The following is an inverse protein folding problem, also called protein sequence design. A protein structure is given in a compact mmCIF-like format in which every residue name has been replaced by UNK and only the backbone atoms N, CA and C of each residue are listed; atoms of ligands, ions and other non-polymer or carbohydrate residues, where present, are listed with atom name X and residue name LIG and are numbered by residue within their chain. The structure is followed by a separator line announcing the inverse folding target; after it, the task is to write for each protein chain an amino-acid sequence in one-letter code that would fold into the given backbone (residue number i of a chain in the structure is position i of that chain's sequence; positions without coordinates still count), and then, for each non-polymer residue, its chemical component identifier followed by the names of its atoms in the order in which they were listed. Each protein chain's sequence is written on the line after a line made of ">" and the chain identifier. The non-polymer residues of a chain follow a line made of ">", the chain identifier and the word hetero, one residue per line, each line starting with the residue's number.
data_IF_386652944599
#
_entry.id   IF_386652944599
#
_cell.length_a   1.000
_cell.length_b   1.000
_cell.length_c   1.000
_cell.angle_alpha   90.00
_cell.angle_beta   90.00
_cell.angle_gamma   90.00
#
_symmetry.space_group_name_H-M   'P 1'
#
loop_
_entity.id
_entity.type
_entity.pdbx_description
1 polymer ?
#
# COMPACT_ATOMS: atom_id res chain seq x y z
N UNK A 1 19.23 -17.32 51.46
CA UNK A 1 18.56 -18.24 51.00
C UNK A 1 18.87 -18.13 49.83
N UNK A 2 19.81 -19.37 48.74
CA UNK A 2 20.30 -18.80 47.47
C UNK A 2 19.05 -19.27 46.38
N UNK A 3 18.55 -18.37 45.66
CA UNK A 3 17.18 -19.00 44.91
C UNK A 3 18.46 -19.71 43.43
N UNK A 4 17.45 -20.86 43.10
CA UNK A 4 18.15 -21.81 42.24
C UNK A 4 17.75 -21.23 40.46
N UNK A 5 18.64 -21.65 39.28
CA UNK A 5 18.46 -20.68 38.28
C UNK A 5 17.12 -21.81 37.62
N UNK A 6 16.32 -21.30 36.37
CA UNK A 6 15.31 -22.06 35.91
C UNK A 6 15.77 -22.94 35.22
N UNK A 7 15.12 -24.36 35.26
CA UNK A 7 15.64 -25.64 34.55
C UNK A 7 15.25 -25.56 33.23
N UNK A 8 16.65 -25.31 32.19
CA UNK A 8 16.18 -25.82 30.70
C UNK A 8 15.67 -26.83 30.36
N UNK A 9 14.70 -26.68 29.21
CA UNK A 9 13.60 -27.95 29.06
C UNK A 9 14.15 -28.90 27.94
N UNK A 10 14.92 -29.99 28.25
CA UNK A 10 15.44 -30.88 27.51
C UNK A 10 14.28 -30.68 25.61
N UNK A 11 14.75 -30.44 24.91
CA UNK A 11 13.64 -30.79 23.70
C UNK A 11 13.60 -32.46 23.15
N UNK A 12 12.54 -32.79 22.97
CA UNK A 12 12.26 -34.28 22.97
C UNK A 12 12.59 -35.05 21.75
N UNK A 13 12.93 -36.02 21.30
CA UNK A 13 13.93 -36.50 20.21
C UNK A 13 13.33 -36.46 18.81
N UNK A 14 11.48 -36.53 19.28
CA UNK A 14 10.61 -36.86 18.12
C UNK A 14 10.90 -35.57 17.10
N UNK A 15 11.77 -34.70 17.09
CA UNK A 15 11.62 -33.12 16.32
C UNK A 15 12.88 -33.38 15.04
N UNK A 16 13.75 -34.30 14.98
CA UNK A 16 14.83 -34.73 14.18
C UNK A 16 14.34 -34.49 13.19
N UNK A 17 12.93 -34.90 11.94
CA UNK A 17 13.00 -34.96 10.70
C UNK A 17 11.93 -33.77 9.88
N UNK A 18 12.52 -32.33 10.14
CA UNK A 18 11.77 -31.45 9.87
C UNK A 18 12.54 -30.88 9.29
N UNK A 19 12.10 -30.53 7.77
CA UNK A 19 12.81 -29.64 6.52
C UNK A 19 13.17 -28.55 7.13
N UNK A 20 14.60 -27.73 7.02
CA UNK A 20 15.43 -26.20 7.34
C UNK A 20 14.51 -25.24 7.07
N UNK A 21 13.93 -25.02 6.42
CA UNK A 21 13.02 -24.36 5.48
C UNK A 21 11.61 -23.77 6.52
N UNK A 22 10.83 -25.19 6.32
CA UNK A 22 9.79 -25.17 7.23
C UNK A 22 9.64 -25.08 8.80
N UNK A 23 10.89 -25.75 9.65
CA UNK A 23 10.86 -25.80 10.92
C UNK A 23 10.95 -24.35 12.11
N UNK A 24 11.25 -23.24 11.55
CA UNK A 24 11.04 -22.28 12.06
C UNK A 24 9.67 -21.95 12.31
N UNK A 25 9.01 -21.98 11.68
CA UNK A 25 7.51 -21.67 11.06
C UNK A 25 6.51 -22.17 11.96
N UNK A 26 6.65 -24.11 12.06
CA UNK A 26 6.04 -24.84 12.90
C UNK A 26 6.63 -24.23 14.73
N UNK A 27 7.49 -23.96 14.51
CA UNK A 27 7.99 -23.34 15.86
C UNK A 27 7.10 -21.97 16.72
N UNK A 28 7.07 -21.27 15.51
CA UNK A 28 6.56 -19.87 16.06
C UNK A 28 4.61 -20.23 16.41
N UNK A 29 4.18 -21.17 15.32
CA UNK A 29 2.82 -21.72 16.16
C UNK A 29 2.87 -22.18 17.59
N UNK A 30 3.83 -23.11 17.56
CA UNK A 30 4.11 -23.96 18.72
C UNK A 30 4.16 -23.07 19.88
N UNK A 31 5.01 -22.23 19.59
CA UNK A 31 5.33 -20.67 20.90
C UNK A 31 4.28 -19.70 21.50
N UNK A 32 3.16 -19.95 20.80
CA UNK A 32 1.73 -19.12 21.26
C UNK A 32 1.70 -17.99 20.91
N UNK A 33 2.92 -18.09 19.52
CA UNK A 33 2.40 -16.11 19.23
C UNK A 33 1.63 -15.58 18.90
N UNK A 34 0.89 -15.38 19.62
CA UNK A 34 -0.26 -14.81 19.23
C UNK A 34 -0.68 -13.71 18.27
N UNK A 35 -0.63 -13.55 17.13
CA UNK A 35 -0.70 -12.47 15.87
C UNK A 35 -1.49 -11.46 16.47
N UNK A 36 -1.06 -9.95 17.04
CA UNK A 36 -2.17 -9.02 16.54
C UNK A 36 -3.16 -9.00 15.67
N UNK A 37 -4.33 -9.03 15.67
CA UNK A 37 -5.88 -8.82 14.90
C UNK A 37 -5.83 -6.97 15.06
N UNK A 38 -6.61 -6.58 14.27
CA UNK A 38 -7.41 -5.71 14.21
C UNK A 38 -8.78 -5.52 13.58
N UNK A 39 -9.72 -4.93 14.18
CA UNK A 39 -10.74 -4.72 13.58
C UNK A 39 -10.83 -3.55 12.57
N UNK A 40 -11.50 -3.99 11.24
CA UNK A 40 -11.74 -2.97 10.16
C UNK A 40 -12.69 -1.80 10.59
N UNK A 41 -13.03 -1.15 11.26
CA UNK A 41 -13.91 -0.18 11.45
C UNK A 41 -15.57 -0.88 11.60
N UNK A 42 -16.55 -0.69 10.70
CA UNK A 42 -18.27 -0.73 10.59
C UNK A 42 -17.92 -1.87 9.85
N UNK A 43 -17.06 -2.72 8.83
CA UNK A 43 -16.63 -3.68 8.34
C UNK A 43 -17.08 -5.17 8.89
N UNK A 44 -16.19 -5.08 10.56
CA UNK A 44 -16.26 -5.73 11.51
C UNK A 44 -15.14 -6.92 11.04
N UNK A 45 -14.76 -6.43 9.71
CA UNK A 45 -13.55 -7.64 9.34
C UNK A 45 -12.61 -7.67 10.46
N UNK A 46 -12.20 -9.12 10.73
CA UNK A 46 -10.93 -8.96 11.86
C UNK A 46 -9.85 -9.70 11.21
N UNK A 47 -8.95 -8.44 10.85
CA UNK A 47 -7.54 -8.90 9.96
C UNK A 47 -6.49 -8.55 10.81
N UNK A 48 -5.04 -9.35 10.37
CA UNK A 48 -3.74 -9.32 11.01
C UNK A 48 -3.73 -7.73 10.73
N UNK A 49 -2.61 -7.24 12.36
CA UNK A 49 -2.48 -5.55 12.00
C UNK A 49 -1.49 -5.09 10.96
N UNK A 50 -0.53 -6.64 10.34
CA UNK A 50 0.27 -6.28 9.22
C UNK A 50 -0.50 -7.03 8.03
N UNK A 51 -1.20 -6.16 7.08
CA UNK A 51 -1.32 -6.57 5.84
C UNK A 51 -0.70 -7.10 4.99
N UNK A 52 -0.80 -7.19 3.82
CA UNK A 52 0.30 -7.23 2.50
C UNK A 52 -0.29 -6.61 1.16
N UNK A 53 0.91 -5.46 0.30
CA UNK A 53 0.05 -5.04 -0.91
C UNK A 53 0.99 -6.02 -1.63
N UNK A 54 0.28 -5.85 -3.08
CA UNK A 54 0.34 -6.56 -4.33
C UNK A 54 1.18 -6.15 -5.24
N UNK A 55 1.46 -4.64 -5.45
CA UNK A 55 2.47 -4.05 -6.15
C UNK A 55 3.60 -4.23 -6.73
N UNK A 56 4.29 -4.73 -5.83
CA UNK A 56 5.72 -5.05 -6.30
C UNK A 56 5.74 -6.49 -6.89
N UNK A 57 4.89 -7.29 -6.89
CA UNK A 57 4.95 -8.58 -7.50
C UNK A 57 4.43 -8.78 -8.92
N UNK A 58 4.06 -7.45 -9.38
CA UNK A 58 4.16 -7.80 -10.87
C UNK A 58 5.53 -7.31 -11.70
N UNK A 59 6.46 -7.54 -10.59
CA UNK A 59 7.98 -7.61 -11.50
C UNK A 59 8.95 -8.49 -11.06
N UNK A 60 8.25 -9.76 -9.90
CA UNK A 60 8.92 -10.61 -9.86
C UNK A 60 8.63 -11.99 -11.06
N UNK A 61 8.75 -12.92 -11.03
CA UNK A 61 8.39 -14.18 -12.06
C UNK A 61 7.08 -14.63 -11.33
N UNK A 62 6.34 -15.10 -12.11
CA UNK A 62 4.89 -16.23 -11.48
C UNK A 62 5.68 -16.70 -10.46
N UNK A 63 6.60 -17.45 -10.53
CA UNK A 63 6.62 -18.53 -9.54
C UNK A 63 6.46 -17.68 -7.95
N UNK A 64 7.71 -17.09 -8.29
CA UNK A 64 8.30 -15.84 -6.83
C UNK A 64 7.08 -15.43 -6.17
N UNK A 65 6.17 -14.99 -7.22
CA UNK A 65 5.22 -13.63 -6.77
C UNK A 65 4.07 -14.68 -5.87
N UNK A 66 3.94 -15.99 -6.52
CA UNK A 66 3.23 -17.15 -5.59
C UNK A 66 3.88 -17.40 -4.30
N UNK A 67 5.15 -17.88 -4.29
CA UNK A 67 6.08 -18.05 -3.16
C UNK A 67 5.70 -16.83 -2.24
N UNK A 68 5.98 -16.00 -2.23
CA UNK A 68 5.93 -14.57 -1.77
C UNK A 68 4.14 -14.68 -1.23
N UNK A 69 3.05 -15.00 -1.96
CA UNK A 69 2.04 -14.80 -1.25
C UNK A 69 1.90 -16.15 -0.34
N UNK A 70 2.35 -16.83 -0.97
CA UNK A 70 2.10 -18.09 0.39
C UNK A 70 3.09 -18.41 1.35
N UNK A 71 4.20 -17.52 1.17
CA UNK A 71 4.84 -17.29 2.75
C UNK A 71 4.06 -16.56 3.31
N UNK A 72 3.48 -15.29 3.62
CA UNK A 72 2.89 -14.01 3.75
C UNK A 72 1.75 -14.64 4.58
N UNK A 73 1.14 -15.81 3.93
CA UNK A 73 -0.23 -16.62 4.42
C UNK A 73 0.02 -17.70 5.59
N UNK A 74 1.51 -17.86 4.92
CA UNK A 74 1.98 -18.77 5.92
C UNK A 74 2.48 -19.12 7.23
N UNK A 75 2.75 -17.66 7.31
CA UNK A 75 3.33 -16.76 8.58
C UNK A 75 2.55 -15.70 9.11
N UNK A 76 0.93 -16.44 8.94
CA UNK A 76 0.08 -15.73 9.54
C UNK A 76 -1.04 -14.45 8.82
N UNK A 77 -0.31 -14.11 7.62
CA UNK A 77 -1.00 -13.08 7.30
C UNK A 77 -2.50 -13.55 6.80
N UNK A 78 -3.42 -12.52 7.09
CA UNK A 78 -4.64 -12.71 6.60
C UNK A 78 -5.46 -11.27 5.62
N UNK A 79 -4.43 -10.32 5.28
CA UNK A 79 -5.17 -9.54 5.01
C UNK A 79 -4.34 -9.17 2.94
N UNK A 80 -4.69 -9.36 2.12
CA UNK A 80 -3.88 -9.47 0.75
C UNK A 80 -4.98 -8.30 -0.15
N UNK A 81 -3.61 -6.93 -0.48
CA UNK A 81 -4.34 -6.01 -1.07
C UNK A 81 -3.45 -6.03 -2.45
N UNK A 82 -4.40 -5.89 -3.35
CA UNK A 82 -4.15 -5.53 -4.87
C UNK A 82 -5.00 -4.69 -5.73
N UNK A 83 -4.77 -4.23 -7.08
CA UNK A 83 -6.15 -3.36 -7.57
C UNK A 83 -5.71 -3.74 -9.37
N UNK A 84 -6.52 -4.04 -9.98
CA UNK A 84 -7.08 -3.66 -11.25
C UNK A 84 -5.95 -3.14 -12.01
N UNK A 85 -5.37 -1.86 -12.01
CA UNK A 85 -4.23 -1.35 -12.54
C UNK A 85 -2.46 -2.04 -12.11
N UNK A 86 -2.53 -3.05 -11.59
CA UNK A 86 -1.85 -3.64 -10.69
C UNK A 86 -1.09 -5.28 -12.01
N UNK A 87 -0.96 -4.62 -13.29
CA UNK A 87 -0.62 -5.37 -14.33
C UNK A 87 -1.56 -7.13 -14.33
N UNK A 88 -0.51 -7.37 -13.59
CA UNK A 88 -0.51 -9.10 -13.79
C UNK A 88 -0.93 -10.05 -11.99
N UNK A 89 -1.24 -9.05 -10.89
CA UNK A 89 -0.81 -9.26 -9.80
C UNK A 89 -2.64 -9.73 -8.93
N UNK A 90 -3.36 -9.15 -9.68
CA UNK A 90 -4.72 -9.92 -9.44
C UNK A 90 -4.39 -11.75 -10.10
N UNK A 91 -4.11 -11.90 -11.02
CA UNK A 91 -3.74 -13.26 -11.47
C UNK A 91 -3.09 -14.01 -10.64
N UNK A 92 -1.64 -13.90 -10.13
CA UNK A 92 -0.61 -14.43 -9.39
C UNK A 92 -1.09 -14.94 -8.08
N UNK A 93 -2.09 -13.46 -7.34
CA UNK A 93 -3.03 -13.97 -6.35
C UNK A 93 -3.98 -15.04 -6.08
N UNK A 94 -4.42 -15.28 -7.63
CA UNK A 94 -5.43 -16.07 -7.81
C UNK A 94 -4.74 -17.20 -7.92
N UNK A 95 -3.89 -17.52 -8.49
CA UNK A 95 -2.75 -18.71 -8.57
C UNK A 95 -2.01 -19.51 -6.97
N UNK A 96 -1.82 -18.39 -6.55
CA UNK A 96 -1.59 -18.42 -5.04
C UNK A 96 -2.88 -18.87 -3.99
N UNK A 97 -3.60 -18.55 -4.09
CA UNK A 97 -5.17 -19.04 -3.48
C UNK A 97 -5.77 -20.12 -3.82
N UNK A 98 -5.55 -20.70 -4.77
CA UNK A 98 -5.47 -22.53 -5.35
C UNK A 98 -4.43 -23.34 -4.55
N UNK A 99 -3.27 -22.74 -3.80
CA UNK A 99 -2.56 -23.62 -3.28
C UNK A 99 -2.47 -23.22 -1.53
N UNK A 100 -3.37 -22.18 -1.29
CA UNK A 100 -3.78 -21.79 0.27
C UNK A 100 -5.22 -22.56 0.95
N UNK A 101 -5.34 -23.47 2.00
CA UNK A 101 -6.31 -24.03 2.68
C UNK A 101 -6.61 -23.04 3.67
N UNK A 102 -6.28 -21.58 4.31
CA UNK A 102 -6.70 -21.18 5.48
C UNK A 102 -7.29 -19.69 4.45
N UNK A 103 -8.24 -19.40 5.30
CA UNK A 103 -9.16 -18.53 4.97
C UNK A 103 -8.48 -16.65 4.86
N UNK A 104 -8.61 -16.11 3.47
CA UNK A 104 -7.50 -14.47 3.63
C UNK A 104 -8.82 -13.78 3.15
N UNK A 105 -8.56 -12.39 3.72
CA UNK A 105 -9.66 -11.33 3.50
C UNK A 105 -8.91 -10.56 1.85
N UNK A 106 -9.45 -10.14 1.25
CA UNK A 106 -9.06 -10.21 -0.46
C UNK A 106 -9.53 -8.27 -0.10
N UNK A 107 -8.71 -7.39 -0.94
CA UNK A 107 -8.52 -6.20 -0.78
C UNK A 107 -8.50 -5.96 -2.78
N UNK A 108 -9.13 -5.52 -3.03
CA UNK A 108 -8.78 -4.52 -4.75
C UNK A 108 -9.49 -3.19 -4.72
N UNK A 109 -8.72 -2.75 -6.16
CA UNK A 109 -9.66 -1.45 -6.59
C UNK A 109 -9.48 -1.28 -7.99
N UNK A 110 -10.57 -0.24 -8.14
CA UNK A 110 -10.25 0.40 -10.12
C UNK A 110 -10.01 1.72 -10.03
N UNK A 111 -9.53 2.21 -11.14
CA UNK A 111 -9.49 3.38 -11.40
C UNK A 111 -10.66 4.03 -12.13
N UNK A 112 -11.56 3.08 -12.40
CA UNK A 112 -13.25 3.56 -13.00
C UNK A 112 -13.59 4.24 -12.39
N UNK A 113 -14.32 5.63 -12.65
CA UNK A 113 -15.43 6.20 -12.69
C UNK A 113 -16.51 6.20 -12.57
N UNK A 114 -17.15 5.30 -13.18
CA UNK A 114 -18.98 5.22 -13.67
C UNK A 114 -19.08 4.07 -13.32
N UNK A 115 -20.28 3.76 -13.06
CA UNK A 115 -21.01 2.30 -13.20
C UNK A 115 -20.40 1.27 -13.91
N UNK A 116 -19.62 1.56 -14.86
CA UNK A 116 -18.85 0.40 -15.33
C UNK A 116 -17.99 -0.52 -14.56
N UNK A 117 -17.52 0.49 -13.01
CA UNK A 117 -16.45 -0.25 -12.27
C UNK A 117 -16.93 -1.54 -11.83
N UNK A 118 -18.68 -1.77 -12.36
CA UNK A 118 -19.44 -3.38 -11.76
C UNK A 118 -18.64 -4.65 -12.81
N UNK A 119 -18.48 -3.94 -13.97
CA UNK A 119 -17.46 -4.92 -14.90
C UNK A 119 -16.14 -5.16 -14.35
N UNK A 120 -15.73 -4.30 -13.75
CA UNK A 120 -14.38 -4.34 -12.65
C UNK A 120 -14.36 -5.35 -12.08
N UNK A 121 -15.14 -5.28 -11.13
CA UNK A 121 -15.48 -6.35 -9.98
C UNK A 121 -15.49 -7.83 -10.76
N UNK A 122 -16.17 -8.29 -12.03
CA UNK A 122 -16.44 -9.54 -11.94
C UNK A 122 -15.07 -10.11 -12.72
N UNK A 123 -13.98 -8.67 -13.44
CA UNK A 123 -13.21 -9.08 -14.15
C UNK A 123 -11.86 -9.22 -13.26
N UNK A 124 -12.10 -8.93 -11.74
CA UNK A 124 -11.27 -9.32 -10.73
C UNK A 124 -11.75 -10.29 -10.07
N UNK A 125 -12.86 -10.66 -9.98
CA UNK A 125 -13.40 -12.41 -9.17
C UNK A 125 -12.77 -13.35 -9.78
N UNK A 126 -12.66 -12.80 -11.52
CA UNK A 126 -11.74 -14.33 -12.72
C UNK A 126 -10.43 -14.13 -12.76
N UNK A 127 -10.09 -13.06 -11.91
CA UNK A 127 -8.35 -12.75 -12.37
C UNK A 127 -7.74 -13.85 -10.92
N UNK A 128 -8.56 -13.11 -9.88
CA UNK A 128 -8.44 -13.81 -8.67
C UNK A 128 -8.96 -15.50 -8.39
N UNK A 129 -9.75 -15.64 -9.64
CA UNK A 129 -9.90 -17.22 -9.30
C UNK A 129 -11.22 -17.45 -7.63
N UNK A 130 -11.98 -16.30 -7.45
CA UNK A 130 -12.73 -16.18 -6.17
C UNK A 130 -14.28 -15.71 -6.72
N UNK A 131 -15.24 -16.21 -5.79
CA UNK A 131 -16.90 -16.01 -5.94
C UNK A 131 -16.94 -14.61 -5.22
N UNK A 132 -16.40 -13.90 -4.24
CA UNK A 132 -16.47 -12.77 -3.33
C UNK A 132 -15.12 -11.78 -3.38
N UNK A 133 -15.09 -10.74 -3.25
CA UNK A 133 -14.17 -9.89 -2.88
C UNK A 133 -14.65 -8.78 -1.80
N UNK A 134 -13.68 -8.63 -0.53
CA UNK A 134 -14.11 -8.52 1.20
C UNK A 134 -14.25 -6.83 0.72
N UNK A 135 -13.11 -6.55 0.25
CA UNK A 135 -12.95 -5.12 0.25
C UNK A 135 -12.62 -4.56 -1.40
N UNK A 136 -13.95 -3.46 -1.72
CA UNK A 136 -13.22 -2.76 -3.22
C UNK A 136 -13.41 -1.32 -3.66
N UNK A 137 -12.32 -1.09 -3.56
CA UNK A 137 -11.99 0.80 -3.50
C UNK A 137 -12.66 1.35 -4.99
N UNK A 138 -12.44 2.69 -4.67
CA UNK A 138 -12.01 3.49 -5.15
C UNK A 138 -11.36 3.85 -5.62
N UNK A 139 -9.80 3.55 -6.36
CA UNK A 139 -8.98 3.72 -7.09
C UNK A 139 -8.14 5.11 -7.25
N UNK A 140 -7.05 5.76 -5.72
CA UNK A 140 -6.37 6.90 -6.66
C UNK A 140 -7.59 7.94 -6.87
N UNK A 141 -8.49 8.18 -6.24
CA UNK A 141 -9.19 9.33 -6.32
C UNK A 141 -8.52 10.90 -6.08
N UNK A 142 -7.86 11.39 -6.64
CA UNK A 142 -6.75 12.48 -6.46
C UNK A 142 -7.42 14.08 -6.14
N UNK A 143 -8.52 14.39 -6.32
CA UNK A 143 -9.10 15.62 -6.65
C UNK A 143 -10.87 15.46 -6.35
N UNK A 144 -11.15 16.75 -6.34
CA UNK A 144 -12.67 16.76 -6.29
C UNK A 144 -13.56 16.25 -7.13
N UNK A 145 -12.68 16.83 -8.14
CA UNK A 145 -13.63 16.33 -9.54
C UNK A 145 -13.84 15.08 -9.99
N UNK A 146 -13.13 14.15 -9.17
CA UNK A 146 -12.83 12.99 -10.10
C UNK A 146 -13.18 12.30 -8.92
N UNK A 147 -13.74 12.73 -7.46
CA UNK A 147 -14.52 12.38 -6.49
C UNK A 147 -15.95 12.63 -7.02
N UNK A 148 -16.62 13.72 -7.34
CA UNK A 148 -17.69 14.06 -7.60
C UNK A 148 -18.50 13.21 -8.70
N UNK A 149 -17.39 13.09 -9.78
CA UNK A 149 -17.79 11.64 -10.92
C UNK A 149 -18.16 10.47 -10.41
N UNK A 150 -17.15 10.35 -9.77
CA UNK A 150 -17.53 8.66 -8.85
C UNK A 150 -18.71 8.65 -8.12
N UNK A 151 -19.05 9.64 -7.54
CA UNK A 151 -20.58 9.87 -6.49
C UNK A 151 -21.61 9.98 -7.58
N UNK A 152 -21.36 10.82 -8.43
CA UNK A 152 -22.69 11.05 -9.19
C UNK A 152 -23.59 10.23 -9.40
N UNK A 153 -24.90 10.02 -10.25
CA UNK A 153 -25.36 9.08 -10.90
C UNK A 153 -25.00 8.16 -12.18
N UNK A 154 -25.24 7.15 -11.93
CA UNK A 154 -24.45 6.12 -12.98
C UNK A 154 -22.94 6.26 -12.66
N UNK A 155 -22.36 6.87 -11.37
CA UNK A 155 -20.79 6.99 -11.37
C UNK A 155 -20.82 5.53 -10.73
N UNK A 156 -19.28 5.35 -10.36
CA UNK A 156 -18.60 4.12 -9.84
C UNK A 156 -18.93 3.70 -8.18
N UNK A 157 -19.16 4.74 -7.70
CA UNK A 157 -20.29 4.25 -6.75
C UNK A 157 -21.47 3.40 -6.73
N UNK A 158 -22.48 4.08 -7.03
CA UNK A 158 -23.59 3.15 -7.59
C UNK A 158 -23.09 1.46 -8.18
N UNK A 159 -22.19 1.53 -8.92
CA UNK A 159 -21.65 0.07 -10.10
C UNK A 159 -21.31 -0.45 -8.55
N UNK A 160 -20.50 0.13 -7.65
CA UNK A 160 -19.77 -0.93 -6.57
C UNK A 160 -21.18 -0.95 -5.20
N UNK A 161 -21.82 -0.57 -5.48
CA UNK A 161 -23.60 -0.49 -4.46
C UNK A 161 -24.36 -2.21 -5.38
N UNK A 162 -23.99 -1.94 -6.52
CA UNK A 162 -25.37 -2.70 -7.57
C UNK A 162 -24.22 -4.16 -7.21
N UNK A 163 -22.88 -4.04 -7.28
CA UNK A 163 -21.76 -5.17 -6.92
C UNK A 163 -21.78 -5.78 -5.45
N UNK A 164 -22.01 -5.03 -4.74
CA UNK A 164 -22.45 -5.08 -3.24
C UNK A 164 -23.58 -6.23 -2.43
N UNK A 165 -25.15 -5.52 -3.54
CA UNK A 165 -26.00 -5.95 -3.34
C UNK A 165 -26.79 -7.54 -3.82
N UNK A 166 -25.75 -7.60 -4.82
CA UNK A 166 -25.65 -8.73 -5.80
C UNK A 166 -24.43 -10.16 -4.88
N UNK A 167 -24.14 -9.35 -3.88
CA UNK A 167 -23.49 -10.40 -2.80
C UNK A 167 -21.50 -10.50 -3.86
N UNK A 168 -21.36 -9.69 -4.57
CA UNK A 168 -20.15 -10.30 -5.26
C UNK A 168 -18.70 -9.10 -4.38
N UNK A 169 -18.99 -8.44 -3.71
CA UNK A 169 -18.16 -7.82 -2.76
C UNK A 169 -19.09 -7.69 -1.22
N UNK A 170 -18.21 -7.31 -0.33
CA UNK A 170 -18.47 -7.37 0.82
C UNK A 170 -19.09 -5.80 1.19
N UNK A 171 -17.47 -4.60 1.02
CA UNK A 171 -17.63 -3.66 1.63
C UNK A 171 -17.42 -2.94 0.39
N UNK A 172 -17.31 -1.24 0.33
CA UNK A 172 -16.78 -0.29 -0.99
C UNK A 172 -15.88 0.49 0.21
N UNK A 173 -14.07 0.63 -0.53
CA UNK A 173 -13.84 2.02 0.23
C UNK A 173 -13.45 2.77 -0.55
N UNK A 174 -12.25 3.41 -0.02
CA UNK A 174 -11.57 4.63 -0.89
C UNK A 174 -10.11 4.68 -0.80
N UNK A 175 -9.01 4.74 -2.11
CA UNK A 175 -8.04 5.42 -1.58
C UNK A 175 -7.78 7.10 -2.41
N UNK A 176 -7.00 7.74 -1.51
CA UNK A 176 -6.39 8.63 -1.98
C UNK A 176 -4.87 8.99 -1.35
N UNK A 177 -4.52 10.05 -2.51
CA UNK A 177 -3.22 10.43 -1.70
C UNK A 177 -3.30 11.99 -1.27
N UNK A 178 -4.57 12.87 -1.76
CA UNK A 178 -4.86 14.05 -1.38
C UNK A 178 -5.82 13.91 0.36
N UNK A 179 -5.51 14.41 1.20
CA UNK A 179 -6.15 13.99 2.31
C UNK A 179 -7.48 14.63 2.56
N UNK A 180 -7.56 15.83 1.72
CA UNK A 180 -8.94 16.76 1.64
C UNK A 180 -10.09 15.89 1.09
N UNK A 181 -9.84 15.19 -0.09
CA UNK A 181 -10.44 14.24 -0.80
C UNK A 181 -11.02 12.92 0.46
N UNK A 182 -9.76 12.44 1.48
CA UNK A 182 -10.74 11.41 2.22
C UNK A 182 -11.44 12.29 3.49
N UNK A 183 -10.71 13.42 3.87
CA UNK A 183 -11.72 13.87 4.53
C UNK A 183 -13.16 14.32 3.92
N UNK A 184 -13.43 14.80 2.78
CA UNK A 184 -14.65 14.49 2.10
C UNK A 184 -15.53 13.54 2.26
N UNK A 185 -14.63 12.39 1.69
CA UNK A 185 -15.17 11.03 2.20
C UNK A 185 -15.67 10.45 3.16
N UNK A 186 -15.09 10.71 4.21
CA UNK A 186 -15.34 10.32 5.82
C UNK A 186 -16.67 11.57 6.18
N UNK A 187 -16.41 12.78 5.65
CA UNK A 187 -17.48 13.58 6.05
C UNK A 187 -19.36 12.91 5.34
N UNK A 188 -19.03 12.43 4.03
CA UNK A 188 -20.03 12.16 3.21
C UNK A 188 -20.11 10.36 3.84
N UNK A 189 -19.43 10.22 4.77
CA UNK A 189 -19.61 9.08 5.23
C UNK A 189 -20.67 7.31 4.48
N UNK A 190 -19.94 7.47 3.37
CA UNK A 190 -20.28 6.58 1.64
C UNK A 190 -19.36 5.44 1.87
N UNK A 191 -18.35 5.77 2.65
CA UNK A 191 -17.35 4.70 2.68
C UNK A 191 -16.76 4.08 4.05
N UNK A 192 -16.62 2.31 3.66
CA UNK A 192 -16.63 1.95 5.41
C UNK A 192 -15.15 1.18 5.76
N UNK A 193 -13.90 1.81 4.13
CA UNK A 193 -12.86 1.97 4.30
C UNK A 193 -12.23 2.73 3.72
N UNK A 194 -11.11 3.49 4.37
CA UNK A 194 -10.09 4.35 3.85
C UNK A 194 -8.75 3.77 3.52
N UNK A 195 -8.23 4.19 2.41
CA UNK A 195 -6.56 4.15 2.34
C UNK A 195 -5.82 5.36 2.11
N UNK A 196 -4.61 5.64 2.64
CA UNK A 196 -3.96 6.51 3.02
C UNK A 196 -2.93 6.30 2.96
N UNK A 197 -2.33 7.44 2.04
CA UNK A 197 -0.11 7.11 2.58
C UNK A 197 0.07 7.55 4.26
N UNK A 198 0.86 6.78 4.42
CA UNK A 198 1.59 6.81 6.14
C UNK A 198 2.44 6.33 5.87
N UNK A 199 3.46 7.20 6.64
CA UNK A 199 5.08 6.85 6.23
C UNK A 199 5.42 7.62 7.75
N UNK A 200 6.38 8.12 8.43
CA UNK A 200 7.43 8.63 8.95
C UNK A 200 8.00 9.69 7.88
N UNK A 201 7.92 9.66 6.92
CA UNK A 201 7.62 10.80 5.56
C UNK A 201 6.54 11.61 5.47
N UNK A 202 5.28 10.73 5.44
CA UNK A 202 4.38 10.91 5.24
C UNK A 202 3.15 11.49 6.54
N UNK A 203 3.26 11.94 7.89
CA UNK A 203 2.97 11.40 8.56
C UNK A 203 1.16 12.22 9.12
N UNK A 204 1.10 12.94 7.88
CA UNK A 204 0.04 13.87 7.99
C UNK A 204 -1.27 13.59 8.35
N UNK A 205 -1.59 12.22 7.73
CA UNK A 205 -2.92 11.42 7.94
C UNK A 205 -3.32 11.32 9.76
N UNK A 206 -1.86 10.71 10.42
CA UNK A 206 -2.47 10.27 11.81
C UNK A 206 -3.02 11.59 12.22
N UNK A 207 -2.62 12.79 11.71
CA UNK A 207 -3.51 13.94 12.39
C UNK A 207 -4.43 14.12 11.93
N UNK A 208 -5.28 14.55 10.54
CA UNK A 208 -5.97 15.02 10.00
C UNK A 208 -6.92 14.03 9.84
N UNK A 209 -7.01 12.77 9.44
CA UNK A 209 -7.95 11.47 8.82
C UNK A 209 -7.97 10.56 9.75
N UNK A 210 -7.28 9.44 10.40
CA UNK A 210 -7.14 9.15 11.03
C UNK A 210 -8.04 9.09 12.04
N UNK A 211 -8.17 10.33 13.20
CA UNK A 211 -8.94 10.57 14.27
C UNK A 211 -10.51 10.66 13.92
N UNK A 212 -10.89 11.62 12.44
CA UNK A 212 -12.48 11.59 12.04
C UNK A 212 -12.69 9.78 11.32
N UNK A 213 -12.07 9.49 10.69
CA UNK A 213 -12.53 8.03 10.75
C UNK A 213 -12.42 6.98 11.63
N UNK A 214 -11.66 7.24 12.89
CA UNK A 214 -11.87 6.26 13.74
C UNK A 214 -13.57 7.41 15.12
N UNK A 215 -13.79 8.23 14.65
CA UNK A 215 -14.70 8.63 14.71
C UNK A 215 -16.01 8.04 14.20
N UNK A 216 -16.20 8.26 12.83
CA UNK A 216 -17.50 7.33 12.33
C UNK A 216 -17.09 5.79 12.03
N UNK A 217 -16.05 5.13 12.89
CA UNK A 217 -16.04 3.94 12.94
C UNK A 217 -15.44 3.26 11.37
N UNK A 218 -14.73 4.00 10.39
CA UNK A 218 -14.24 3.59 9.42
C UNK A 218 -13.31 3.04 9.37
N UNK A 219 -12.60 1.72 8.46
CA UNK A 219 -11.76 0.71 9.22
C UNK A 219 -10.51 2.03 7.99
N UNK A 220 -9.04 1.54 8.47
CA UNK A 220 -7.76 2.24 7.89
C UNK A 220 -6.66 1.25 7.55
N UNK A 221 -6.31 1.49 6.33
CA UNK A 221 -5.39 0.81 5.19
C UNK A 221 -4.08 1.97 5.12
N UNK A 222 -3.25 1.79 5.49
CA UNK A 222 -1.72 2.87 5.56
C UNK A 222 -1.25 2.40 4.26
N UNK A 223 -1.21 2.85 3.26
CA UNK A 223 -0.42 2.36 2.14
C UNK A 223 0.58 3.20 2.12
N UNK A 224 1.84 2.75 1.69
CA UNK A 224 2.91 3.10 1.26
C UNK A 224 3.92 3.58 2.52
N UNK A 225 4.05 2.20 3.57
CA UNK A 225 4.68 2.13 5.14
C UNK A 225 6.35 2.67 4.62
N UNK A 226 6.54 2.53 2.99
CA UNK A 226 8.25 2.76 3.24
C UNK A 226 7.94 4.06 1.69
N UNK A 227 7.40 4.83 2.23
CA UNK A 227 7.25 6.12 0.75
C UNK A 227 7.39 5.85 -0.32
N UNK A 228 6.84 4.41 -0.66
CA UNK A 228 7.03 3.84 -2.33
C UNK A 228 8.10 3.32 -2.66
N UNK A 229 9.09 3.15 -1.33
CA UNK A 229 10.47 2.38 -1.86
C UNK A 229 11.55 3.35 -1.35
N UNK A 230 11.26 4.82 -0.94
CA UNK A 230 12.74 5.76 -0.80
C UNK A 230 13.01 5.28 0.70
N UNK A 231 12.03 4.70 1.47
CA UNK A 231 12.79 4.38 2.57
C UNK A 231 13.47 2.98 2.62
N UNK A 232 14.48 2.40 2.87
CA UNK A 232 14.90 0.96 2.56
C UNK A 232 14.97 0.20 3.55
N UNK A 233 14.92 0.97 5.20
CA UNK A 233 15.20 0.15 6.32
C UNK A 233 13.36 -0.26 6.88
N UNK A 234 13.34 -1.20 6.69
CA UNK A 234 12.25 -2.14 7.14
C UNK A 234 11.88 -1.77 8.39
N UNK A 235 12.38 -1.62 9.37
CA UNK A 235 12.62 -1.64 10.67
C UNK A 235 11.83 -0.85 11.13
N UNK A 236 13.09 0.74 10.70
CA UNK A 236 12.00 2.15 11.14
C UNK A 236 10.91 2.13 10.84
N UNK A 237 10.53 1.43 9.66
CA UNK A 237 9.60 2.76 8.83
C UNK A 237 8.46 1.51 9.56
N UNK A 238 8.59 0.20 9.46
CA UNK A 238 7.31 -0.70 10.38
C UNK A 238 6.72 -0.33 11.45
N UNK A 239 7.75 -0.12 12.15
CA UNK A 239 7.65 0.23 13.58
C UNK A 239 6.97 1.63 14.20
N UNK A 240 7.37 2.36 13.04
CA UNK A 240 6.56 3.45 13.43
C UNK A 240 4.92 3.46 13.13
N UNK A 241 4.44 2.85 11.38
CA UNK A 241 3.03 2.66 11.08
C UNK A 241 2.23 1.59 12.39
N UNK A 242 2.91 -0.02 12.72
CA UNK A 242 2.56 -0.39 12.85
C UNK A 242 2.29 -0.67 14.55
N UNK A 243 3.11 1.03 15.19
CA UNK A 243 2.94 1.74 16.73
C UNK A 243 1.42 2.58 16.38
N UNK A 244 0.83 2.82 15.09
CA UNK A 244 -0.26 3.27 15.36
C UNK A 244 -1.60 2.98 15.57
N UNK A 245 -2.51 2.93 16.55
CA UNK A 245 -3.34 1.99 16.85
C UNK A 245 -4.62 2.37 15.70
N UNK A 246 -5.16 0.78 15.55
CA UNK A 246 -6.10 0.54 14.76
C UNK A 246 -5.92 1.00 13.26
N UNK A 247 -4.40 1.00 12.74
CA UNK A 247 -3.78 1.45 11.51
C UNK A 247 -3.42 -0.06 11.02
N UNK A 248 -3.88 -0.90 9.80
CA UNK A 248 -3.37 -1.86 9.21
C UNK A 248 -2.50 -1.37 7.81
N UNK A 249 -1.21 -1.23 8.22
CA UNK A 249 -0.15 -1.27 6.87
C UNK A 249 -0.06 -2.54 6.16
N UNK A 250 0.19 -1.86 4.87
CA UNK A 250 -0.03 -3.22 3.90
C UNK A 250 1.39 -2.84 2.79
N UNK A 251 2.31 -3.19 3.48
CA UNK A 251 4.10 -3.04 2.86
C UNK A 251 3.91 -4.28 1.93
N UNK A 252 4.05 -4.04 0.56
CA UNK A 252 4.83 -5.08 -0.49
C UNK A 252 5.80 -5.49 -0.20
N UNK A 253 5.91 -6.49 -0.71
CA UNK A 253 7.23 -7.31 -1.11
C UNK A 253 7.33 -8.05 -2.23
N UNK A 254 8.79 -8.16 -3.26
CA UNK A 254 8.91 -8.92 -3.78
C UNK A 254 9.37 -10.51 -4.09
N UNK A 255 9.96 -10.51 -2.51
CA UNK A 255 11.61 -11.27 -2.39
C UNK A 255 10.43 -11.91 -1.53
N UNK A 256 10.91 -13.42 -1.11
CA UNK A 256 10.66 -13.86 0.17
C UNK A 256 11.68 -13.35 1.04
N UNK A 257 13.25 -13.00 0.96
CA UNK A 257 13.39 -12.34 1.92
C UNK A 257 12.82 -10.90 2.60
N UNK A 258 12.22 -10.39 1.54
CA UNK A 258 11.35 -8.78 2.01
C UNK A 258 10.29 -9.72 2.81
N UNK A 259 9.71 -10.17 2.31
CA UNK A 259 8.23 -10.59 3.01
C UNK A 259 8.60 -11.50 4.48
N UNK A 260 9.77 -11.67 4.37
CA UNK A 260 10.29 -12.95 5.76
C UNK A 260 10.83 -11.24 6.77
N UNK A 261 11.50 -10.45 6.47
CA UNK A 261 11.86 -9.35 7.13
C UNK A 261 10.37 -8.39 7.38
N UNK A 262 9.64 -8.07 6.75
CA UNK A 262 8.36 -7.29 7.47
C UNK A 262 7.76 -8.38 8.50
N UNK A 263 7.55 -9.58 8.19
CA UNK A 263 6.86 -10.25 8.88
C UNK A 263 7.47 -10.52 10.60
N UNK A 264 8.57 -10.99 10.49
CA UNK A 264 9.74 -10.89 11.76
C UNK A 264 9.77 -9.90 12.53
N UNK A 265 10.06 -8.49 11.83
CA UNK A 265 9.66 -7.23 12.60
C UNK A 265 8.15 -7.15 13.39
N UNK A 266 7.01 -7.50 12.71
CA UNK A 266 5.90 -7.82 13.62
C UNK A 266 5.45 -8.91 14.53
N UNK A 267 6.81 -10.18 13.99
CA UNK A 267 6.18 -11.02 15.33
C UNK A 267 7.13 -11.00 16.18
N UNK A 268 8.46 -10.34 16.29
CA UNK A 268 9.36 -10.03 17.56
C UNK A 268 9.00 -9.40 18.07
N UNK A 269 7.50 -7.83 17.62
CA UNK A 269 7.39 -6.78 18.51
C UNK A 269 8.02 -5.31 17.50
N UNK A 270 6.60 -4.51 17.93
CA UNK A 270 7.22 -3.24 16.44
C UNK A 270 7.05 -2.21 17.59
N UNK A 271 7.34 -2.37 18.74
CA UNK A 271 7.89 -0.77 19.66
C UNK A 271 9.19 0.02 19.19
N UNK A 272 8.75 1.11 18.86
CA UNK A 272 9.79 1.93 18.22
C UNK A 272 11.00 2.11 19.70
N UNK A 273 12.33 1.84 18.94
CA UNK A 273 13.09 1.58 20.17
C UNK A 273 13.97 3.10 19.54
N UNK A 274 15.01 3.83 20.64
CA UNK A 274 15.05 4.68 20.14
C UNK A 274 16.25 5.07 19.38
N UNK A 275 16.81 3.83 19.17
CA UNK A 275 17.86 3.70 17.58
C UNK A 275 16.90 3.96 16.29
N UNK A 276 15.67 3.19 16.58
CA UNK A 276 14.42 3.39 15.39
C UNK A 276 14.43 5.34 15.43
N UNK A 277 14.03 5.81 16.37
CA UNK A 277 13.58 7.15 16.07
C UNK A 277 14.92 8.16 16.08
N UNK A 278 16.10 8.10 16.02
CA UNK A 278 16.83 8.67 15.79
C UNK A 278 17.28 8.54 14.17
N UNK A 279 17.13 6.96 13.58
CA UNK A 279 17.18 6.61 12.23
C UNK A 279 16.43 7.34 11.36
N UNK A 280 14.80 7.56 12.39
CA UNK A 280 13.66 7.95 11.28
C UNK A 280 14.22 9.65 11.53
N UNK A 281 15.10 10.76 12.29
CA UNK A 281 15.17 11.46 11.91
C UNK A 281 16.62 12.35 11.36
N UNK A 282 17.87 11.02 11.38
CA UNK A 282 18.19 11.34 10.05
C UNK A 282 17.74 11.24 8.85
N UNK A 283 16.40 10.08 8.22
CA UNK A 283 16.15 10.14 7.74
C UNK A 283 14.84 11.19 6.95
N UNK A 284 14.35 11.28 7.79
CA UNK A 284 13.77 12.93 7.41
C UNK A 284 14.40 13.93 7.11
N UNK A 285 15.67 13.81 8.29
CA UNK A 285 16.54 15.40 7.48
C UNK A 285 17.37 15.12 6.07
N UNK A 286 17.71 13.78 5.33
CA UNK A 286 18.01 13.48 4.15
C UNK A 286 17.24 13.56 3.14
N UNK A 287 15.77 13.59 3.24
CA UNK A 287 14.73 13.64 2.50
C UNK A 287 13.61 14.82 2.81
N UNK A 288 13.96 15.63 3.28
CA UNK A 288 13.50 16.89 3.65
C UNK A 288 12.57 17.55 2.58
N UNK A 289 13.33 18.01 1.54
CA UNK A 289 13.12 18.73 0.17
C UNK A 289 13.38 18.18 -1.09
N UNK A 290 13.61 16.95 -0.58
CA UNK A 290 13.16 15.80 -2.08
C UNK A 290 12.21 15.06 -2.67
N UNK A 291 11.43 15.13 -1.28
CA UNK A 291 10.28 13.84 -1.45
C UNK A 291 9.21 14.63 -1.95
N UNK A 292 8.36 14.03 -2.76
CA UNK A 292 7.19 14.56 -3.17
C UNK A 292 6.07 13.92 -2.01
N UNK A 293 5.30 13.93 -1.79
CA UNK A 293 4.04 13.71 -1.13
C UNK A 293 2.93 13.59 -1.67
N UNK A 294 2.91 13.81 -2.80
CA UNK A 294 1.87 13.39 -4.21
C UNK A 294 0.10 14.24 -3.99
N UNK A 295 0.40 15.27 -3.00
CA UNK A 295 -0.86 15.70 -2.38
C UNK A 295 -1.58 16.77 -3.77
N UNK A 296 -0.84 16.72 -4.52
CA UNK A 296 -1.38 18.03 -5.25
C UNK A 296 -1.83 19.31 -5.31
N UNK A 297 -1.74 20.25 -4.19
CA UNK A 297 -1.55 21.36 -3.55
C UNK A 297 -0.64 22.23 -4.79
N UNK A 298 0.01 21.74 -5.48
CA UNK A 298 1.25 22.25 -6.11
C UNK A 298 0.16 22.97 -7.79
N UNK A 299 -0.92 21.80 -7.91
CA UNK A 299 -1.96 21.99 -9.24
C UNK A 299 -2.64 23.51 -9.00
N UNK A 300 -3.27 23.83 -10.01
CA UNK A 300 -2.85 23.78 -11.30
C UNK A 300 -1.53 24.45 -12.19
N UNK A 301 -1.16 23.18 -12.93
CA UNK A 301 -0.12 23.72 -13.43
C UNK A 301 -0.33 24.55 -14.70
N UNK A 302 0.50 25.56 -15.42
CA UNK A 302 0.04 26.29 -16.92
C UNK A 302 -0.04 25.41 -17.74
N UNK A 303 0.98 24.79 -17.74
CA UNK A 303 1.46 23.83 -18.91
C UNK A 303 0.72 22.54 -19.04
N UNK A 304 -0.17 22.54 -17.95
CA UNK A 304 -1.14 21.13 -17.96
C UNK A 304 0.02 20.01 -17.47
N UNK A 305 1.22 20.02 -17.09
CA UNK A 305 1.93 19.36 -16.41
C UNK A 305 1.13 18.44 -15.38
N UNK A 306 1.56 17.24 -15.29
CA UNK A 306 1.58 16.51 -13.84
C UNK A 306 2.24 16.67 -13.31
N UNK A 307 2.43 17.48 -12.21
CA UNK A 307 3.83 17.69 -11.31
C UNK A 307 4.38 16.37 -10.45
N UNK A 308 3.06 15.97 -9.78
CA UNK A 308 3.58 14.66 -9.00
C UNK A 308 3.87 13.71 -9.75
N UNK A 309 4.19 13.26 -10.91
CA UNK A 309 4.30 12.21 -11.89
C UNK A 309 5.75 12.97 -11.94
N UNK A 310 5.98 13.90 -12.84
CA UNK A 310 7.30 14.66 -13.38
C UNK A 310 8.20 14.71 -12.11
N UNK A 311 8.18 14.94 -11.03
CA UNK A 311 9.03 15.08 -10.11
C UNK A 311 9.03 13.59 -8.85
N UNK A 312 8.09 13.07 -9.29
CA UNK A 312 8.42 11.25 -8.78
C UNK A 312 8.57 10.21 -10.00
N UNK A 313 9.37 10.81 -11.28
CA UNK A 313 9.56 9.83 -12.05
C UNK A 313 10.84 9.13 -11.91
N UNK A 314 11.50 9.13 -11.01
CA UNK A 314 12.51 8.12 -10.68
C UNK A 314 11.96 7.11 -9.96
N UNK A 315 11.11 7.36 -8.70
CA UNK A 315 10.44 6.77 -8.23
C UNK A 315 9.63 4.92 -9.19
N UNK A 316 8.65 6.26 -10.06
CA UNK A 316 7.66 5.19 -11.03
C UNK A 316 8.12 4.51 -12.21
N UNK A 317 9.56 5.41 -12.24
CA UNK A 317 10.70 3.95 -13.13
C UNK A 317 10.81 2.81 -12.37
N UNK A 318 11.05 3.15 -11.15
CA UNK A 318 11.98 2.28 -10.45
C UNK A 318 10.50 1.40 -10.10
N UNK A 319 9.46 1.48 -9.95
CA UNK A 319 8.44 0.46 -9.75
C UNK A 319 8.11 -0.19 -11.09
N UNK A 320 8.07 0.32 -12.22
CA UNK A 320 7.13 0.16 -13.47
C UNK A 320 8.62 -0.57 -14.58
N UNK A 321 9.95 -0.78 -13.83
CA UNK A 321 11.57 -1.33 -14.43
C UNK A 321 11.51 -1.24 -16.07
N UNK A 322 11.99 -1.63 -16.45
CA UNK A 322 12.75 -1.49 -18.09
C UNK A 322 11.50 -1.27 -18.79
N UNK A 323 10.40 -1.56 -18.70
CA UNK A 323 9.02 -1.52 -19.78
C UNK A 323 8.51 0.10 -19.73
N UNK A 324 9.21 0.50 -18.91
CA UNK A 324 7.87 2.22 -18.85
C UNK A 324 8.47 2.98 -20.18
N UNK A 325 9.38 2.41 -21.01
CA UNK A 325 8.98 3.15 -22.22
C UNK A 325 8.32 2.73 -23.36
N UNK A 326 7.43 1.46 -22.97
CA UNK A 326 6.91 0.59 -23.77
C UNK A 326 5.29 1.16 -23.27
N UNK A 327 5.68 2.04 -22.22
CA UNK A 327 4.06 2.33 -21.67
C UNK A 327 3.73 3.47 -22.34
N UNK A 328 2.69 3.85 -23.37
CA UNK A 328 2.45 5.24 -24.11
C UNK A 328 2.01 5.83 -23.05
N UNK A 329 1.15 5.91 -22.43
CA UNK A 329 0.54 6.82 -21.75
C UNK A 329 1.27 7.59 -20.60
N UNK A 330 2.54 6.70 -20.05
CA UNK A 330 3.92 7.18 -19.41
C UNK A 330 4.73 8.19 -20.21
N UNK A 331 5.09 7.77 -21.31
CA UNK A 331 5.74 8.51 -22.57
C UNK A 331 5.11 10.28 -22.70
N UNK A 332 3.53 9.96 -22.51
CA UNK A 332 3.30 11.51 -22.63
C UNK A 332 2.87 11.93 -21.96
N UNK A 333 3.42 11.68 -20.72
CA UNK A 333 3.29 12.30 -19.44
C UNK A 333 4.87 13.03 -19.44
N UNK A 334 5.69 12.19 -19.64
CA UNK A 334 7.00 12.70 -19.58
C UNK A 334 7.58 13.65 -20.80
N UNK A 335 6.76 13.60 -21.84
CA UNK A 335 6.86 14.25 -22.92
C UNK A 335 5.92 16.04 -22.53
N UNK A 336 5.33 15.92 -21.78
CA UNK A 336 4.72 17.01 -21.23
C UNK A 336 5.23 17.50 -19.98
N UNK A 337 5.95 16.83 -19.48
CA UNK A 337 7.06 17.57 -18.08
C UNK A 337 8.33 18.48 -18.63
N UNK A 338 8.36 17.99 -20.56
CA UNK A 338 9.37 18.91 -20.38
C UNK A 338 8.93 19.60 -21.42
N UNK A 339 7.57 20.69 -21.05
CA UNK A 339 7.40 21.68 -21.23
C UNK A 339 7.34 22.66 -20.57
N UNK A 340 7.86 22.21 -19.19
CA UNK A 340 8.04 23.28 -17.91
C UNK A 340 8.63 24.45 -18.38
N UNK A 341 8.23 25.52 -18.11
CA UNK A 341 8.23 27.10 -18.24
C UNK A 341 9.34 27.31 -16.84
N UNK A 342 9.51 27.03 -16.21
CA UNK A 342 10.38 27.18 -15.01
C UNK A 342 9.46 28.29 -14.11
N UNK A 343 8.48 28.42 -14.83
CA UNK A 343 7.61 29.95 -14.24
C UNK A 343 7.44 29.93 -12.75
N UNK A 344 7.44 28.98 -11.78
CA UNK A 344 7.60 28.99 -10.38
C UNK A 344 6.45 29.04 -9.91
N UNK A 345 5.23 29.13 -10.39
CA UNK A 345 4.00 29.32 -9.55
C UNK A 345 3.35 28.08 -8.76
N UNK A 346 4.11 27.40 -8.74
CA UNK A 346 4.00 25.28 -8.11
C UNK A 346 4.64 25.56 -6.95
N UNK A 347 5.31 26.17 -6.77
CA UNK A 347 6.33 26.40 -5.44
C UNK A 347 5.64 27.32 -4.61
N UNK A 348 4.76 28.28 -4.16
CA UNK A 348 4.40 28.56 -3.18
C UNK A 348 2.75 27.88 -2.87
N UNK A 349 2.80 26.96 -3.97
CA UNK A 349 1.55 25.55 -3.58
C UNK A 349 2.09 24.91 -2.58
N UNK A 350 3.25 24.23 -2.88
CA UNK A 350 3.98 23.72 -2.10
C UNK A 350 4.13 23.21 -0.67
N UNK A 351 3.60 23.07 0.25
CA UNK A 351 3.55 22.83 1.46
C UNK A 351 5.03 22.88 2.12
N UNK A 352 5.55 21.75 1.46
CA UNK A 352 6.63 21.04 1.80
C UNK A 352 7.97 21.68 1.16
N UNK A 353 8.14 23.08 0.50
CA UNK A 353 9.00 23.80 -0.16
C UNK A 353 10.03 23.20 -0.78
N UNK A 354 9.51 22.34 -2.10
CA UNK A 354 10.30 21.06 -2.74
C UNK A 354 10.73 22.46 -4.05
N UNK A 355 12.04 22.19 -4.50
CA UNK A 355 12.10 22.81 -5.61
C UNK A 355 12.11 22.10 -6.87
N UNK A 356 10.48 22.25 -6.87
CA UNK A 356 9.77 21.57 -8.80
C UNK A 356 10.46 21.23 -9.66
N UNK A 357 10.44 22.80 -10.12
CA UNK A 357 10.91 23.01 -11.22
C UNK A 357 12.49 22.40 -11.56
N UNK A 358 13.62 22.12 -10.61
CA UNK A 358 14.82 21.83 -10.75
C UNK A 358 14.65 20.35 -10.44
N UNK A 359 13.59 19.72 -9.60
CA UNK A 359 13.48 18.23 -9.98
C UNK A 359 12.75 17.59 -11.31
N UNK A 360 11.93 18.39 -11.70
CA UNK A 360 11.56 17.87 -13.03
C UNK A 360 12.80 17.94 -13.88
N UNK A 361 13.57 19.18 -14.07
CA UNK A 361 14.66 18.87 -14.49
C UNK A 361 15.55 17.75 -14.55
N UNK A 362 15.93 17.77 -13.59
CA UNK A 362 16.58 16.50 -12.89
C UNK A 362 16.48 15.04 -13.59
N UNK A 363 15.06 15.19 -12.69
CA UNK A 363 14.19 13.67 -13.85
C UNK A 363 14.44 13.39 -15.34
N UNK A 364 13.76 14.39 -15.91
CA UNK A 364 14.09 14.34 -16.99
C UNK A 364 15.90 14.27 -18.08
N UNK A 365 16.63 14.77 -17.14
CA UNK A 365 17.61 14.52 -17.60
C UNK A 365 18.45 13.08 -17.16
N UNK A 366 18.23 12.65 -15.94
CA UNK A 366 18.37 11.60 -15.50
C UNK A 366 17.46 10.32 -16.68
N UNK A 367 16.16 10.41 -16.91
CA UNK A 367 15.47 9.74 -17.42
C UNK A 367 15.86 9.60 -19.06
N UNK A 368 16.25 10.89 -19.52
CA UNK A 368 17.25 10.95 -21.24
C UNK A 368 18.52 9.85 -20.84
N UNK A 369 19.35 9.70 -20.04
CA UNK A 369 20.56 9.07 -19.53
C UNK A 369 20.04 7.46 -19.44
N UNK A 370 18.73 6.93 -19.03
CA UNK A 370 18.81 5.58 -19.37
C UNK A 370 18.46 5.48 -20.58
N UNK A 371 17.51 6.34 -21.50
CA UNK A 371 17.62 5.91 -23.04
C UNK A 371 19.05 5.43 -23.52
N UNK A 372 19.97 6.27 -23.45
CA UNK A 372 21.22 6.54 -24.09
C UNK A 372 21.92 5.96 -23.16
N UNK A 373 22.47 4.61 -22.59
CA UNK A 373 23.48 4.10 -21.48
C UNK A 373 24.90 4.55 -22.25
#
# INVERSE_FOLDING_TARGET
>A
MRGSPPKIYELHPALAKINRNAGLFVLYINLGVRMEKVRLGSTNLIVTKLGWGGIPIQRASEHEAISVIRTVVEMGGDFLDTARAYTNSEHRIGLALQRIDRPVILSTKSLVRTAKIYNEVHESLKQMKVKKIHIYHLHGVSNFEDYEKAMAPEGAYEGLNRARDEGLIDHIGITSHNLNVLERAIKDNSFEVIMACYSFLEPDAAQKIFPLAKEKDIGILAMKPFSGGVIEEAGPALRFVLSTPNVVPIPGSETLEKARENWEIFTKGYSLTERDKERIEAIKKEFHQQFCRRCDYCQPCTEKISIQFAVGLKTIVKRFGPHVQELKWMMDLIEKARNCTECGECLPRCPYQLPIPDMIKENLVWFDRLKNP
#
